data_IF_844269009433
#
_entry.id   IF_844269009433
#
_cell.length_a   1.000
_cell.length_b   1.000
_cell.length_c   1.000
_cell.angle_alpha   90.00
_cell.angle_beta   90.00
_cell.angle_gamma   90.00
#
_symmetry.space_group_name_H-M   'P 1'
#
loop_
_entity.id
_entity.type
_entity.pdbx_description
1 polymer ?
#
# COMPACT_ATOMS: atom_id res chain seq x y z
N UNK A 1 20.09 13.75 40.33
CA UNK A 1 19.64 13.58 41.90
C UNK A 1 20.34 14.76 42.39
N UNK A 2 21.48 15.82 42.43
CA UNK A 2 21.55 16.91 42.59
C UNK A 2 20.89 17.74 42.45
N UNK A 3 20.41 18.39 41.35
CA UNK A 3 19.61 19.32 40.80
C UNK A 3 18.23 19.17 41.51
N UNK A 4 17.87 18.15 41.17
CA UNK A 4 16.57 17.37 42.02
C UNK A 4 16.43 17.73 43.27
N UNK A 5 17.29 17.49 44.08
CA UNK A 5 17.22 17.35 45.80
C UNK A 5 17.15 19.09 45.92
N UNK A 6 17.98 19.65 45.25
CA UNK A 6 18.23 21.04 45.25
C UNK A 6 16.49 21.74 44.94
N UNK A 7 16.12 21.83 43.88
CA UNK A 7 14.46 21.97 43.63
C UNK A 7 13.90 22.07 44.80
N UNK A 8 13.83 20.07 45.20
CA UNK A 8 12.64 20.09 46.24
C UNK A 8 12.90 20.79 47.30
N UNK A 9 13.97 21.13 47.87
CA UNK A 9 14.80 21.75 49.19
C UNK A 9 14.31 23.30 48.73
N UNK A 10 14.24 23.55 47.96
CA UNK A 10 14.00 24.99 47.36
C UNK A 10 12.09 24.93 47.46
N UNK A 11 11.90 24.06 47.40
CA UNK A 11 9.93 24.13 47.04
C UNK A 11 9.70 24.03 48.55
N UNK A 12 10.23 23.39 49.99
CA UNK A 12 10.09 23.06 51.02
C UNK A 12 9.68 21.76 51.45
N UNK A 13 10.34 20.81 50.55
CA UNK A 13 10.38 19.40 50.35
C UNK A 13 11.15 19.00 50.89
N UNK A 14 11.05 17.38 51.69
CA UNK A 14 12.58 17.13 51.87
C UNK A 14 13.19 16.63 50.93
N UNK A 15 14.55 15.77 50.89
CA UNK A 15 15.40 15.36 50.23
C UNK A 15 15.32 14.25 49.92
N UNK A 16 14.93 13.45 48.83
CA UNK A 16 15.30 12.08 48.92
C UNK A 16 16.75 11.31 48.90
N UNK A 17 16.12 10.60 50.27
CA UNK A 17 17.42 9.75 50.76
C UNK A 17 18.11 8.73 49.72
N UNK A 18 19.23 8.37 49.72
CA UNK A 18 20.22 7.90 48.73
C UNK A 18 19.55 6.13 48.93
N UNK A 19 18.61 5.70 49.91
CA UNK A 19 18.10 4.44 50.05
C UNK A 19 16.39 4.43 48.99
N UNK A 20 15.70 5.95 48.92
CA UNK A 20 14.62 5.88 48.10
C UNK A 20 14.77 6.11 46.96
N UNK A 21 15.95 6.28 46.61
CA UNK A 21 16.72 6.52 45.02
C UNK A 21 17.62 5.89 44.19
N UNK A 22 17.58 4.45 45.79
CA UNK A 22 18.45 2.94 44.95
C UNK A 22 17.18 2.14 44.89
N UNK A 23 16.00 2.50 45.84
CA UNK A 23 14.75 1.03 45.31
C UNK A 23 14.19 1.40 44.14
N UNK A 24 13.79 2.80 44.20
CA UNK A 24 13.30 3.04 42.40
C UNK A 24 14.16 2.86 41.43
N UNK A 25 15.32 2.68 41.42
CA UNK A 25 16.29 2.64 40.26
C UNK A 25 15.86 0.93 40.26
N UNK A 26 15.55 -0.10 41.40
CA UNK A 26 15.48 -1.05 41.48
C UNK A 26 14.46 -1.34 40.99
N UNK A 27 13.23 -0.79 40.76
CA UNK A 27 11.65 -0.84 40.84
C UNK A 27 12.06 -0.47 39.07
N UNK A 28 12.63 0.48 38.64
CA UNK A 28 12.46 0.53 36.84
C UNK A 28 13.45 -0.14 36.46
N UNK A 29 14.74 -0.87 37.21
CA UNK A 29 15.44 -2.47 36.26
C UNK A 29 14.31 -3.47 36.04
N UNK A 30 13.76 -3.37 37.32
CA UNK A 30 12.35 -5.00 37.58
C UNK A 30 11.95 -4.50 36.24
N UNK A 31 11.45 -3.63 36.22
CA UNK A 31 9.87 -3.00 35.20
C UNK A 31 10.26 -3.05 33.69
N UNK A 32 11.61 -2.65 33.41
CA UNK A 32 11.87 -2.81 32.14
C UNK A 32 12.70 -4.44 31.54
N UNK A 33 13.34 -4.95 32.38
CA UNK A 33 13.44 -6.93 32.16
C UNK A 33 12.25 -7.24 32.14
N UNK A 34 10.98 -7.13 32.97
CA UNK A 34 9.59 -7.94 32.93
C UNK A 34 9.27 -7.46 31.68
N UNK A 35 9.30 -6.16 31.03
CA UNK A 35 8.64 -5.75 29.53
C UNK A 35 9.62 -6.64 28.54
N UNK A 36 10.80 -6.41 28.60
CA UNK A 36 12.00 -7.26 27.87
C UNK A 36 11.77 -8.52 27.30
N UNK A 37 11.10 -9.07 28.85
CA UNK A 37 11.16 -10.45 28.81
C UNK A 37 9.39 -11.17 27.99
N UNK A 38 8.34 -9.60 28.30
CA UNK A 38 7.27 -10.20 27.18
C UNK A 38 7.32 -9.47 26.02
N UNK A 39 8.09 -8.57 25.76
CA UNK A 39 8.45 -8.43 24.15
C UNK A 39 8.89 -9.87 23.32
N UNK A 40 10.11 -10.26 24.20
CA UNK A 40 10.57 -11.63 23.37
C UNK A 40 9.71 -12.85 23.21
N UNK A 41 9.07 -12.87 24.44
CA UNK A 41 8.06 -13.76 24.16
C UNK A 41 6.95 -13.87 23.63
N UNK A 42 6.46 -12.42 23.20
CA UNK A 42 5.62 -12.10 21.83
C UNK A 42 6.49 -12.65 20.44
N UNK A 43 7.36 -12.08 20.61
CA UNK A 43 8.15 -12.03 19.40
C UNK A 43 8.67 -13.50 18.98
N UNK A 44 8.75 -14.05 20.12
CA UNK A 44 8.81 -15.68 20.11
C UNK A 44 7.14 -16.78 19.47
N UNK A 45 6.72 -16.37 20.08
CA UNK A 45 5.15 -16.63 19.85
C UNK A 45 4.74 -16.54 18.58
N UNK A 46 5.30 -15.17 17.78
CA UNK A 46 4.62 -14.62 16.56
C UNK A 46 5.77 -15.45 15.46
N UNK A 47 7.07 -15.69 15.72
CA UNK A 47 7.97 -16.84 14.82
C UNK A 47 7.57 -18.10 14.81
N UNK A 48 6.84 -18.30 16.35
CA UNK A 48 6.90 -19.71 15.76
C UNK A 48 5.10 -20.19 15.15
N UNK A 49 4.53 -18.80 15.09
CA UNK A 49 2.71 -19.05 14.22
C UNK A 49 3.19 -18.40 12.95
N UNK A 50 4.02 -18.05 12.48
CA UNK A 50 4.65 -17.17 11.47
C UNK A 50 4.97 -19.21 10.59
N UNK A 51 6.29 -19.41 11.17
CA UNK A 51 6.72 -20.57 11.19
C UNK A 51 6.07 -22.07 10.43
N UNK A 52 4.78 -21.90 11.34
CA UNK A 52 3.63 -22.90 11.59
C UNK A 52 2.73 -22.66 10.09
N UNK A 53 2.43 -21.27 9.89
CA UNK A 53 1.89 -20.90 8.85
C UNK A 53 2.58 -21.20 7.56
N UNK A 54 4.35 -21.17 7.92
CA UNK A 54 4.88 -21.65 6.34
C UNK A 54 4.87 -22.67 6.03
N UNK A 55 5.46 -23.72 7.07
CA UNK A 55 5.40 -24.98 7.22
C UNK A 55 3.87 -25.99 6.96
N UNK A 56 3.21 -25.42 6.99
CA UNK A 56 1.41 -26.31 6.63
C UNK A 56 0.40 -25.58 5.11
N UNK A 57 1.25 -24.27 4.89
CA UNK A 57 0.86 -23.43 3.52
C UNK A 57 -0.15 -22.77 4.46
N UNK A 58 -0.08 -22.33 5.16
CA UNK A 58 -1.56 -21.87 6.07
C UNK A 58 -1.81 -20.85 5.43
N UNK A 59 -0.70 -19.83 4.74
CA UNK A 59 -0.74 -18.10 4.23
C UNK A 59 -1.22 -18.31 2.73
N UNK A 60 -0.83 -19.56 2.75
CA UNK A 60 -1.41 -20.19 0.87
C UNK A 60 -3.10 -20.58 1.39
N UNK A 61 -3.93 -19.77 1.91
CA UNK A 61 -5.24 -20.38 1.82
C UNK A 61 -5.42 -19.97 0.41
N UNK A 62 -5.84 -20.91 -0.31
CA UNK A 62 -6.43 -21.15 -1.63
C UNK A 62 -6.16 -20.33 -2.97
N UNK A 63 -5.21 -19.70 -2.85
CA UNK A 63 -5.01 -18.56 -3.64
C UNK A 63 -4.61 -19.59 -5.03
N UNK A 64 -5.74 -20.03 -5.69
CA UNK A 64 -5.27 -20.60 -7.03
C UNK A 64 -4.60 -19.64 -7.76
N UNK A 65 -3.18 -20.37 -7.82
CA UNK A 65 -2.25 -19.48 -9.23
C UNK A 65 -3.07 -19.90 -10.45
N UNK A 66 -3.95 -18.78 -10.61
CA UNK A 66 -4.51 -18.71 -11.77
C UNK A 66 -3.73 -18.02 -12.94
N UNK A 67 -2.85 -18.80 -13.93
CA UNK A 67 -2.62 -18.21 -15.16
C UNK A 67 -3.44 -17.24 -15.63
N UNK A 68 -2.58 -15.81 -15.60
CA UNK A 68 -3.32 -14.59 -16.54
C UNK A 68 -3.78 -14.91 -17.33
N UNK A 69 -3.41 -15.92 -17.79
CA UNK A 69 -4.42 -16.38 -19.41
C UNK A 69 -5.75 -17.02 -19.24
N UNK A 70 -5.87 -16.94 -18.21
CA UNK A 70 -7.31 -17.58 -18.13
C UNK A 70 -7.95 -16.97 -17.13
N UNK A 71 -7.60 -15.17 -16.83
CA UNK A 71 -8.62 -13.61 -16.25
C UNK A 71 -9.16 -13.45 -17.47
N UNK A 72 -10.36 -13.31 -17.20
CA UNK A 72 -11.42 -12.38 -17.90
C UNK A 72 -11.19 -10.76 -17.66
N UNK A 73 -10.43 -9.92 -18.51
CA UNK A 73 -9.97 -8.44 -17.99
C UNK A 73 -11.39 -7.40 -18.78
N UNK A 74 -11.78 -6.87 -17.81
CA UNK A 74 -12.63 -5.36 -18.30
C UNK A 74 -11.23 -4.46 -18.93
N UNK A 75 -11.86 -3.70 -19.96
CA UNK A 75 -11.32 -2.48 -20.90
C UNK A 75 -11.67 -1.42 -19.83
N UNK A 76 -10.33 -0.98 -19.33
CA UNK A 76 -10.69 0.07 -18.66
C UNK A 76 -11.05 1.43 -19.15
N UNK A 77 -10.68 1.50 -20.39
CA UNK A 77 -11.20 2.77 -20.99
C UNK A 77 -10.89 1.79 -22.40
N UNK A 78 -11.94 2.84 -23.56
CA UNK A 78 -11.73 2.50 -24.91
C UNK A 78 -11.21 3.66 -25.84
N UNK A 79 -10.36 3.56 -26.36
CA UNK A 79 -9.65 4.53 -26.95
C UNK A 79 -8.60 4.45 -27.91
N UNK A 80 -7.59 5.31 -28.15
CA UNK A 80 -6.07 4.64 -28.96
C UNK A 80 -4.88 5.11 -28.23
N UNK A 81 -3.99 3.22 -28.49
CA UNK A 81 -3.27 3.72 -27.71
C UNK A 81 -2.14 4.15 -28.34
N UNK A 82 -1.80 5.64 -27.67
CA UNK A 82 -0.62 6.16 -27.91
C UNK A 82 1.14 6.22 -27.98
N UNK A 83 0.98 5.13 -26.65
CA UNK A 83 2.33 4.65 -26.25
C UNK A 83 2.44 3.50 -26.37
N UNK A 84 2.80 2.44 -26.52
CA UNK A 84 2.70 0.87 -26.55
C UNK A 84 3.46 0.60 -25.12
N UNK A 85 3.44 -0.95 -24.75
CA UNK A 85 4.58 -1.16 -23.17
C UNK A 85 5.73 -1.34 -23.80
N UNK A 86 6.84 -0.89 -22.95
CA UNK A 86 7.90 -1.20 -23.14
C UNK A 86 8.46 -1.36 -21.70
N UNK A 87 8.90 -3.02 -21.27
CA UNK A 87 9.31 -3.36 -20.04
C UNK A 87 10.35 -2.10 -19.26
N UNK A 88 11.69 -1.62 -19.95
CA UNK A 88 12.22 -1.17 -19.73
C UNK A 88 11.87 0.72 -19.58
N UNK A 89 11.65 1.03 -20.55
CA UNK A 89 11.15 2.62 -20.64
C UNK A 89 10.01 3.02 -20.13
N UNK A 90 8.89 2.01 -20.61
CA UNK A 90 7.65 2.52 -20.48
C UNK A 90 6.96 1.32 -19.72
N UNK A 91 6.84 0.64 -18.43
CA UNK A 91 5.80 -0.56 -18.47
C UNK A 91 4.55 -0.44 -18.18
N UNK A 92 3.71 0.04 -19.13
CA UNK A 92 2.67 0.52 -19.15
C UNK A 92 2.18 0.94 -20.63
N UNK A 93 0.55 0.83 -20.88
CA UNK A 93 -0.02 1.91 -22.17
C UNK A 93 -0.44 2.73 -22.00
N UNK A 94 -0.18 3.82 -22.83
CA UNK A 94 -0.72 5.18 -23.02
C UNK A 94 -2.09 5.10 -23.69
N UNK A 95 -3.20 5.46 -23.61
CA UNK A 95 -4.65 5.31 -23.94
C UNK A 95 -5.16 6.64 -24.30
N UNK A 96 -4.78 6.96 -25.10
CA UNK A 96 -5.85 8.29 -25.37
C UNK A 96 -7.36 8.56 -25.66
N UNK A 97 -8.04 9.19 -25.11
CA UNK A 97 -9.82 9.28 -25.29
C UNK A 97 -9.81 10.48 -24.84
N UNK A 98 -11.16 11.35 -25.21
CA UNK A 98 -11.72 12.60 -24.78
C UNK A 98 -11.54 13.05 -23.05
N UNK A 99 -11.34 13.94 -22.93
CA UNK A 99 -10.83 14.79 -21.38
C UNK A 99 -12.18 14.33 -20.65
N UNK A 100 -12.57 13.65 -19.16
CA UNK A 100 -13.51 13.03 -18.83
C UNK A 100 -14.51 11.64 -19.22
N UNK A 101 -14.12 11.11 -20.39
CA UNK A 101 -13.92 9.88 -20.24
C UNK A 101 -13.55 8.83 -19.19
N UNK A 102 -14.79 8.13 -18.85
CA UNK A 102 -15.18 7.41 -17.70
C UNK A 102 -13.97 6.04 -17.47
N UNK A 103 -13.02 6.12 -16.67
CA UNK A 103 -12.11 4.98 -16.17
C UNK A 103 -12.82 4.06 -15.25
N UNK A 104 -12.68 2.69 -15.62
CA UNK A 104 -13.17 1.58 -15.09
C UNK A 104 -12.38 0.57 -14.32
N UNK A 105 -12.67 -0.38 -13.56
CA UNK A 105 -11.97 -1.03 -12.81
C UNK A 105 -11.11 -2.08 -13.97
N UNK A 106 -10.41 -2.66 -14.15
CA UNK A 106 -10.25 -3.56 -15.21
C UNK A 106 -10.76 -5.23 -14.57
N UNK A 107 -10.45 -5.50 -13.05
CA UNK A 107 -11.15 -6.53 -12.40
C UNK A 107 -11.84 -6.04 -11.40
N UNK A 108 -12.52 -7.34 -10.87
CA UNK A 108 -12.68 -7.22 -8.97
C UNK A 108 -11.61 -6.71 -8.13
N UNK A 109 -12.03 -5.96 -6.78
CA UNK A 109 -10.49 -5.97 -6.22
C UNK A 109 -10.69 -4.29 -5.25
N UNK A 110 -9.69 -4.38 -4.55
CA UNK A 110 -9.58 -3.22 -3.30
C UNK A 110 -8.52 -2.03 -4.01
N UNK A 111 -8.70 -0.84 -3.51
CA UNK A 111 -8.59 0.08 -3.92
C UNK A 111 -7.18 0.63 -2.86
N UNK A 112 -6.08 0.16 -3.26
CA UNK A 112 -5.03 0.29 -2.46
C UNK A 112 -4.32 1.44 -2.42
N UNK A 113 -4.47 2.41 -3.69
CA UNK A 113 -3.86 3.65 -3.55
C UNK A 113 -5.23 4.59 -4.05
N UNK A 114 -5.32 5.47 -3.55
CA UNK A 114 -6.23 6.64 -4.33
C UNK A 114 -5.63 8.18 -3.87
N UNK A 115 -4.77 8.94 -4.74
CA UNK A 115 -3.85 10.34 -4.31
C UNK A 115 -3.61 10.74 -5.61
N UNK A 116 -2.79 12.02 -4.65
CA UNK A 116 -2.22 12.41 -6.04
C UNK A 116 -0.56 13.14 -5.79
N UNK A 117 -0.09 12.71 -6.85
CA UNK A 117 1.61 13.17 -7.22
C UNK A 117 1.59 14.28 -7.98
N UNK A 118 2.74 15.18 -7.62
CA UNK A 118 3.59 16.31 -8.77
C UNK A 118 3.47 15.30 -10.33
N UNK A 119 3.98 14.13 -10.13
CA UNK A 119 4.49 13.60 -11.30
C UNK A 119 3.81 12.90 -12.27
N UNK A 120 2.59 12.01 -11.40
CA UNK A 120 1.87 10.98 -12.23
C UNK A 120 0.21 12.20 -12.12
N UNK A 121 0.11 12.71 -11.04
CA UNK A 121 -1.60 13.69 -10.65
C UNK A 121 -2.32 12.12 -10.11
N UNK A 122 -3.44 12.63 -10.25
CA UNK A 122 -4.43 11.53 -9.71
C UNK A 122 -4.21 10.22 -10.12
N UNK A 123 -3.50 9.60 -9.19
CA UNK A 123 -3.24 7.86 -9.55
C UNK A 123 -4.49 7.02 -8.38
N UNK A 124 -5.13 6.32 -9.38
CA UNK A 124 -5.58 5.32 -8.23
C UNK A 124 -4.54 3.54 -8.51
N UNK A 125 -4.79 2.98 -7.50
CA UNK A 125 -4.41 1.72 -7.97
C UNK A 125 -5.07 0.71 -7.16
N UNK A 126 -5.45 -0.63 -8.01
CA UNK A 126 -6.12 -1.62 -7.31
C UNK A 126 -5.36 -3.16 -7.15
N UNK A 127 -5.26 -3.51 -5.94
CA UNK A 127 -5.21 -5.36 -5.89
C UNK A 127 -6.49 -5.72 -6.01
N UNK A 128 -6.15 -7.13 -7.01
CA UNK A 128 -6.82 -8.25 -7.37
C UNK A 128 -6.14 -9.12 -7.00
N UNK A 129 -7.08 -9.98 -7.23
CA UNK A 129 -6.68 -12.01 -6.92
C UNK A 129 -5.53 -12.11 -8.19
N UNK A 130 -4.80 -13.27 -7.31
CA UNK A 130 -4.32 -14.10 -8.30
C UNK A 130 -2.40 -13.56 -8.51
N UNK A 131 -2.74 -12.33 -7.61
CA UNK A 131 -1.36 -11.19 -7.11
C UNK A 131 -1.42 -10.17 -8.26
N UNK A 132 -2.30 -9.62 -8.96
CA UNK A 132 -2.45 -7.95 -9.72
C UNK A 132 -2.65 -7.47 -9.20
N UNK A 133 -2.36 -6.20 -9.66
CA UNK A 133 -2.26 -4.60 -9.35
C UNK A 133 -2.11 -4.36 -10.54
N UNK A 134 -3.49 -3.49 -10.82
CA UNK A 134 -3.87 -2.26 -12.11
C UNK A 134 -3.19 -0.96 -11.39
N UNK A 135 -2.80 0.04 -12.34
CA UNK A 135 -2.75 1.07 -11.71
C UNK A 135 -3.10 2.32 -12.74
N UNK A 136 -3.97 3.07 -12.37
CA UNK A 136 -4.40 4.26 -13.32
C UNK A 136 -3.80 5.76 -13.14
N UNK A 137 -2.96 6.13 -13.87
CA UNK A 137 -2.64 7.78 -13.96
C UNK A 137 -2.84 8.47 -14.61
N UNK A 138 -2.70 9.76 -14.47
CA UNK A 138 -2.66 11.11 -14.60
C UNK A 138 -4.64 11.43 -14.91
N UNK A 139 -5.06 10.63 -14.04
CA UNK A 139 -6.56 11.40 -14.33
C UNK A 139 -7.36 12.48 -13.82
N UNK A 140 -7.95 12.98 -14.13
CA UNK A 140 -8.87 14.09 -14.05
C UNK A 140 -9.05 14.38 -12.69
N UNK A 141 -9.56 13.58 -11.50
CA UNK A 141 -9.94 12.88 -11.02
C UNK A 141 -10.66 11.74 -10.24
N UNK A 142 -11.03 11.62 -9.16
CA UNK A 142 -10.98 10.18 -8.53
C UNK A 142 -12.61 9.55 -7.93
N UNK A 143 -13.28 9.02 -8.40
CA UNK A 143 -14.56 8.77 -8.04
C UNK A 143 -14.58 7.80 -6.78
N UNK A 144 -13.11 6.74 -6.12
CA UNK A 144 -12.92 5.69 -4.95
C UNK A 144 -12.08 6.51 -4.36
N UNK A 145 -11.93 5.98 -3.50
CA UNK A 145 -11.08 6.18 -1.96
C UNK A 145 -10.40 4.71 -1.72
N UNK A 146 -8.81 4.58 -1.16
CA UNK A 146 -8.41 3.89 -0.49
C UNK A 146 -9.65 2.80 0.35
N UNK A 147 -9.28 1.44 0.61
CA UNK A 147 -10.37 0.80 1.15
C UNK A 147 -11.36 0.57 0.67
N UNK A 148 -11.91 1.13 -0.97
CA UNK A 148 -13.38 0.58 -1.44
C UNK A 148 -13.02 -0.60 -2.02
N UNK A 149 -13.79 -1.41 -1.95
CA UNK A 149 -14.19 -2.69 -2.89
C UNK A 149 -14.97 -2.45 -4.14
N UNK A 150 -14.23 -2.70 -5.21
CA UNK A 150 -15.15 -2.48 -6.87
C UNK A 150 -15.02 -3.58 -7.61
N UNK A 151 -16.06 -4.04 -8.24
CA UNK A 151 -16.45 -4.95 -9.72
C UNK A 151 -15.39 -4.37 -10.53
N UNK A 152 -14.89 -5.35 -11.63
CA UNK A 152 -14.69 -5.16 -12.98
C UNK A 152 -15.80 -4.50 -13.78
N UNK A 153 -15.38 -3.44 -14.52
CA UNK A 153 -16.22 -2.40 -15.19
C UNK A 153 -17.10 -1.03 -14.09
N UNK A 154 -16.51 -0.99 -12.61
CA UNK A 154 -16.87 -0.45 -12.19
C UNK A 154 -16.14 1.32 -12.76
N UNK A 155 -16.80 2.50 -12.54
CA UNK A 155 -16.39 3.80 -12.63
C UNK A 155 -15.46 4.31 -11.23
N UNK A 156 -14.19 4.54 -11.52
CA UNK A 156 -13.03 4.34 -10.60
C UNK A 156 -12.22 6.03 -11.01
N UNK A 157 -12.47 6.72 -11.90
CA UNK A 157 -11.73 8.10 -12.40
C UNK A 157 -12.35 8.38 -13.46
N UNK A 158 -11.75 9.71 -13.78
CA UNK A 158 -12.26 9.88 -15.07
C UNK A 158 -10.94 10.39 -15.88
N UNK A 159 -10.91 10.35 -17.29
CA UNK A 159 -9.45 10.89 -17.88
C UNK A 159 -9.37 11.82 -18.26
N UNK A 160 -8.28 12.63 -17.63
CA UNK A 160 -7.00 13.55 -17.43
C UNK A 160 -5.79 14.10 -18.06
N UNK A 161 -5.48 14.77 -17.63
CA UNK A 161 -4.27 15.41 -18.07
C UNK A 161 -3.56 15.97 -16.92
N UNK A 162 -3.31 15.41 -15.93
CA UNK A 162 -2.62 15.81 -14.59
C UNK A 162 -1.64 15.08 -14.40
N UNK A 163 -0.66 15.78 -13.86
CA UNK A 163 1.08 15.51 -13.67
C UNK A 163 1.66 15.83 -14.70
N UNK A 164 2.81 16.33 -13.66
CA UNK A 164 4.59 16.93 -15.13
C UNK A 164 4.79 16.15 -15.97
N UNK A 165 4.34 14.47 -16.00
CA UNK A 165 4.82 13.54 -17.19
C UNK A 165 3.47 13.69 -17.98
N UNK A 166 2.40 13.91 -18.04
CA UNK A 166 1.55 13.84 -18.73
C UNK A 166 1.63 15.04 -19.88
N UNK A 167 1.22 14.76 -21.09
CA UNK A 167 1.06 15.88 -22.52
C UNK A 167 -0.16 15.98 -22.84
N UNK A 168 -1.21 15.10 -22.72
CA UNK A 168 -2.14 15.24 -23.47
C UNK A 168 -3.41 14.67 -22.45
N UNK A 169 -4.68 14.52 -22.78
CA UNK A 169 -5.58 13.69 -22.66
C UNK A 169 -5.67 12.35 -22.51
N UNK A 170 -4.85 11.39 -21.57
CA UNK A 170 -4.94 10.11 -21.88
C UNK A 170 -4.82 9.18 -20.28
N UNK A 171 -5.31 8.38 -20.46
CA UNK A 171 -4.96 7.34 -18.95
C UNK A 171 -3.59 6.54 -19.12
N UNK A 172 -2.74 6.17 -18.49
CA UNK A 172 -1.54 5.90 -18.37
C UNK A 172 -1.42 4.69 -17.64
N UNK A 173 -2.08 3.07 -18.19
CA UNK A 173 -2.65 2.46 -17.24
C UNK A 173 -1.28 1.35 -17.34
N UNK A 174 -0.88 0.82 -15.85
CA UNK A 174 0.25 -0.22 -15.72
C UNK A 174 -0.50 -1.23 -15.09
N UNK A 175 -0.48 -2.83 -15.87
CA UNK A 175 -0.77 -4.11 -15.18
C UNK A 175 0.71 -4.55 -14.24
N UNK A 176 0.46 -4.81 -13.70
CA UNK A 176 1.03 -5.80 -12.77
C UNK A 176 0.89 -7.42 -12.21
N UNK A 177 1.89 -8.12 -12.73
CA UNK A 177 1.39 -9.93 -11.94
C UNK A 177 2.97 -10.56 -11.31
N UNK A 178 2.01 -10.29 -9.70
CA UNK A 178 3.75 -11.33 -8.89
C UNK A 178 4.59 -10.71 -8.93
N UNK A 179 4.58 -8.79 -9.04
CA UNK A 179 5.47 -7.97 -8.83
C UNK A 179 6.17 -7.59 -10.12
N UNK A 180 5.72 -7.97 -11.60
CA UNK A 180 6.39 -7.75 -12.79
C UNK A 180 5.49 -7.43 -13.52
N UNK A 181 6.00 -5.93 -14.21
CA UNK A 181 5.05 -5.49 -15.15
C UNK A 181 4.79 -6.45 -16.35
N UNK A 182 3.13 -6.44 -16.58
CA UNK A 182 2.73 -7.08 -18.46
C UNK A 182 2.27 -6.17 -18.90
N UNK A 183 2.44 -6.91 -20.26
CA UNK A 183 2.17 -5.89 -21.37
C UNK A 183 0.49 -6.51 -21.05
N UNK A 184 -0.10 -4.91 -21.31
CA UNK A 184 -1.78 -4.98 -20.49
C UNK A 184 -2.65 -5.31 -22.63
N UNK A 185 -1.69 -5.09 -23.53
CA UNK A 185 -2.59 -5.27 -24.68
C UNK A 185 -2.47 -6.87 -25.21
N UNK A 186 -1.94 -7.66 -24.55
CA UNK A 186 -1.80 -8.64 -24.94
C UNK A 186 -3.23 -10.05 -24.33
N UNK A 187 -4.01 -9.16 -23.08
CA UNK A 187 -5.11 -9.27 -22.07
C UNK A 187 -6.18 -8.42 -22.33
N UNK A 188 -5.88 -7.48 -22.68
CA UNK A 188 -7.08 -6.87 -22.64
C UNK A 188 -7.18 -5.50 -24.42
N UNK A 189 -8.61 -5.36 -24.69
CA UNK A 189 -8.58 -4.76 -26.00
C UNK A 189 -8.83 -3.05 -25.56
N UNK A 190 -8.56 -2.46 -25.99
CA UNK A 190 -8.73 -0.86 -25.67
C UNK A 190 -9.71 -0.32 -26.76
#
# INVERSE_FOLDING_TARGET
>A
LYAENLQRTLAGEQSLSLEEVAKDSHREAYLQSKSEVYLQRQDSLLRAKVGAEEQYGLSSSGKRDLPIEGVHFFSPLVGVITNSFDMATHPAVDIAAPANSVVKATLDGTVIFAGWSNEYGYTISLQHSGDMVSTYKHNRSLLKKQGDRVSAGTPIAYVGNTGSTSSGDHLHFELWHKGSAVDPSLYISF
#
